data_IF_630792242917
#
_entry.id   IF_630792242917
#
_cell.length_a   1.000
_cell.length_b   1.000
_cell.length_c   1.000
_cell.angle_alpha   90.00
_cell.angle_beta   90.00
_cell.angle_gamma   90.00
#
_symmetry.space_group_name_H-M   'P 1'
#
loop_
_entity.id
_entity.type
_entity.pdbx_description
1 polymer ?
#
# COMPACT_ATOMS: atom_id res chain seq x y z
N UNK A 1 -1.30 5.48 -25.86
CA UNK A 1 -1.61 6.95 -25.28
C UNK A 1 -2.44 6.22 -24.14
N UNK A 2 -3.19 5.84 -23.96
CA UNK A 2 -4.46 5.63 -22.78
C UNK A 2 -3.75 5.06 -21.51
N UNK A 3 -2.59 4.58 -21.23
CA UNK A 3 -2.14 3.65 -20.11
C UNK A 3 -1.39 4.63 -18.82
N UNK A 4 -1.11 5.80 -19.91
CA UNK A 4 -0.04 6.62 -19.17
C UNK A 4 -0.77 7.65 -18.29
N UNK A 5 -2.59 7.99 -19.49
CA UNK A 5 -2.98 8.83 -18.38
C UNK A 5 -4.03 7.85 -17.40
N UNK A 6 -4.37 6.66 -17.67
CA UNK A 6 -4.76 6.13 -16.60
C UNK A 6 -4.16 5.99 -15.22
N UNK A 7 -2.70 5.91 -15.38
CA UNK A 7 -1.73 5.61 -14.40
C UNK A 7 -1.46 7.02 -13.29
N UNK A 8 -1.59 8.20 -14.69
CA UNK A 8 -1.71 9.19 -13.86
C UNK A 8 -2.67 9.86 -12.99
N UNK A 9 -4.19 9.66 -13.26
CA UNK A 9 -5.24 9.78 -12.96
C UNK A 9 -5.38 8.96 -11.50
N UNK A 10 -4.80 7.71 -11.40
CA UNK A 10 -4.66 6.94 -10.13
C UNK A 10 -3.76 7.37 -9.40
N UNK A 11 -2.56 8.00 -9.84
CA UNK A 11 -1.82 8.60 -8.68
C UNK A 11 -1.98 10.17 -8.35
N UNK A 12 -3.08 10.85 -8.81
CA UNK A 12 -3.60 12.04 -8.50
C UNK A 12 -4.74 11.85 -7.51
N UNK A 13 -5.35 10.62 -7.82
CA UNK A 13 -6.70 10.20 -6.85
C UNK A 13 -5.56 9.62 -5.64
N UNK A 14 -4.66 8.57 -5.62
CA UNK A 14 -4.08 8.43 -4.51
C UNK A 14 -3.31 8.99 -3.34
N UNK A 15 -2.95 10.46 -3.99
CA UNK A 15 -2.43 11.98 -3.80
C UNK A 15 -3.71 12.30 -2.78
N UNK A 16 -4.89 12.70 -3.56
CA UNK A 16 -5.93 13.25 -2.72
C UNK A 16 -6.50 12.33 -1.81
N UNK A 17 -6.55 11.13 -1.76
CA UNK A 17 -7.01 10.10 -0.68
C UNK A 17 -6.06 10.27 0.46
N UNK A 18 -4.93 10.36 0.45
CA UNK A 18 -3.47 10.48 1.52
C UNK A 18 -4.04 11.86 2.16
N UNK A 19 -3.99 12.74 1.45
CA UNK A 19 -4.43 13.99 2.11
C UNK A 19 -5.81 14.19 2.74
N UNK A 20 -6.48 13.39 2.66
CA UNK A 20 -7.86 13.37 3.57
C UNK A 20 -7.51 12.56 5.05
N UNK A 21 -6.62 11.29 4.42
CA UNK A 21 -6.61 10.35 5.47
C UNK A 21 -5.69 11.43 6.59
N UNK A 22 -4.53 12.59 6.62
CA UNK A 22 -3.55 13.00 6.81
C UNK A 22 -4.85 14.16 7.54
N UNK A 23 -5.64 14.79 6.75
CA UNK A 23 -6.38 15.96 7.64
C UNK A 23 -7.31 15.10 8.77
N UNK A 24 -7.61 14.30 8.66
CA UNK A 24 -8.60 13.30 9.62
C UNK A 24 -8.05 12.46 10.67
N UNK A 25 -6.95 12.57 10.31
CA UNK A 25 -5.88 11.93 11.74
C UNK A 25 -5.36 13.23 12.27
N UNK A 26 -4.84 14.36 11.89
CA UNK A 26 -4.64 15.59 12.54
C UNK A 26 -5.75 15.78 13.51
N UNK A 27 -7.21 16.18 12.59
CA UNK A 27 -8.46 16.72 13.27
C UNK A 27 -8.44 16.35 14.54
N UNK A 28 -8.55 14.26 14.63
CA UNK A 28 -8.80 13.80 15.84
C UNK A 28 -7.75 13.98 17.19
N UNK A 29 -6.72 14.79 16.70
CA UNK A 29 -5.45 15.11 17.56
C UNK A 29 -6.61 16.46 18.05
N UNK A 30 -7.05 16.98 17.39
CA UNK A 30 -7.13 18.47 17.35
C UNK A 30 -8.64 18.45 18.47
N UNK A 31 -9.06 17.67 18.19
CA UNK A 31 -10.11 17.68 19.19
C UNK A 31 -9.99 16.82 20.49
N UNK A 32 -9.21 16.09 20.83
CA UNK A 32 -8.51 15.46 22.01
C UNK A 32 -8.78 14.27 22.10
N UNK A 33 -9.27 13.64 21.19
CA UNK A 33 -9.49 12.23 21.15
C UNK A 33 -9.03 10.99 21.95
N UNK A 34 -8.47 11.01 23.32
CA UNK A 34 -7.44 10.21 23.45
C UNK A 34 -7.46 8.75 23.41
N UNK A 35 -9.11 8.38 23.13
CA UNK A 35 -9.47 6.56 23.10
C UNK A 35 -8.92 7.01 21.59
N UNK A 36 -8.58 7.07 20.75
CA UNK A 36 -8.00 7.06 19.14
C UNK A 36 -6.40 7.26 19.12
N UNK A 37 -6.43 8.12 20.18
CA UNK A 37 -4.38 8.02 20.45
C UNK A 37 -3.82 7.07 20.83
N UNK A 38 -3.03 6.52 19.92
CA UNK A 38 -2.71 5.63 20.12
C UNK A 38 -1.32 5.10 18.85
N UNK A 39 -0.11 4.23 18.99
CA UNK A 39 1.21 4.29 18.33
C UNK A 39 0.99 4.01 16.83
N UNK A 40 -0.52 3.40 16.71
CA UNK A 40 -0.61 2.52 15.20
C UNK A 40 -1.69 4.03 14.38
N UNK A 41 -1.97 5.08 15.47
CA UNK A 41 -1.81 5.97 14.47
C UNK A 41 -0.96 7.20 14.18
N UNK A 42 0.09 6.89 15.23
CA UNK A 42 1.16 7.64 14.47
C UNK A 42 1.80 7.16 13.69
N UNK A 43 2.33 6.06 13.54
CA UNK A 43 2.73 5.05 12.17
C UNK A 43 2.12 5.28 10.79
N UNK A 44 0.38 4.97 10.90
CA UNK A 44 -0.35 5.19 9.90
C UNK A 44 -0.22 6.85 9.62
N UNK A 45 -0.07 7.66 10.90
CA UNK A 45 0.15 8.57 9.75
C UNK A 45 1.58 9.54 9.10
N UNK A 46 2.59 9.11 10.04
CA UNK A 46 3.95 8.78 9.02
C UNK A 46 4.27 8.44 8.21
N UNK A 47 4.01 7.03 8.02
CA UNK A 47 3.44 6.07 6.25
C UNK A 47 2.41 6.90 5.14
N UNK A 48 1.32 7.64 5.48
CA UNK A 48 0.68 8.05 4.64
C UNK A 48 1.31 9.40 3.98
N UNK A 49 2.22 10.44 5.13
CA UNK A 49 3.21 11.27 4.62
C UNK A 49 4.01 10.70 3.82
N UNK A 50 4.52 9.52 4.28
CA UNK A 50 5.90 9.10 3.73
C UNK A 50 5.27 8.82 2.18
N UNK A 51 4.38 7.60 2.03
CA UNK A 51 3.45 7.62 0.87
C UNK A 51 3.31 8.56 -0.31
N UNK A 52 2.98 9.91 0.27
CA UNK A 52 2.53 11.11 -0.45
C UNK A 52 3.53 11.43 -0.57
N UNK A 53 4.55 11.71 -0.36
CA UNK A 53 5.88 12.00 -0.40
C UNK A 53 6.67 11.18 -1.95
N UNK A 54 6.28 10.14 -1.38
CA UNK A 54 7.03 8.89 -2.37
C UNK A 54 6.07 8.81 -3.29
N UNK A 55 4.86 8.95 -4.02
CA UNK A 55 3.92 9.66 -4.84
C UNK A 55 4.30 10.53 -5.85
N UNK A 56 4.39 11.67 -4.81
CA UNK A 56 4.50 13.11 -5.68
C UNK A 56 5.78 12.94 -6.18
N UNK A 57 6.98 12.09 -5.51
CA UNK A 57 8.15 12.03 -6.15
C UNK A 57 8.36 11.05 -7.78
N UNK A 58 7.63 9.85 -7.38
CA UNK A 58 7.06 9.08 -8.53
C UNK A 58 6.36 10.01 -9.85
N UNK A 59 5.98 10.88 -9.33
CA UNK A 59 4.68 11.87 -10.70
C UNK A 59 5.96 12.53 -11.20
N UNK A 60 6.68 13.00 -10.65
CA UNK A 60 7.96 14.27 -10.90
C UNK A 60 8.90 13.72 -11.86
N UNK A 61 9.30 12.08 -11.27
CA UNK A 61 10.56 11.50 -11.29
C UNK A 61 10.40 10.48 -12.17
N UNK A 62 9.00 10.14 -12.62
CA UNK A 62 8.74 8.45 -13.29
C UNK A 62 10.24 7.80 -13.91
N UNK A 63 10.90 8.31 -14.71
CA UNK A 63 11.71 7.59 -15.75
C UNK A 63 12.76 7.82 -14.66
N UNK A 64 13.07 8.16 -13.69
CA UNK A 64 14.50 8.05 -12.89
C UNK A 64 14.26 7.31 -11.59
N UNK A 65 13.38 6.99 -10.88
CA UNK A 65 13.03 6.54 -10.01
C UNK A 65 12.41 4.82 -10.21
N UNK A 66 11.86 4.68 -11.27
CA UNK A 66 11.69 3.30 -11.96
C UNK A 66 12.61 2.80 -12.15
N UNK A 67 13.66 3.35 -12.57
CA UNK A 67 14.98 2.51 -13.28
C UNK A 67 15.66 2.75 -11.98
N UNK A 68 15.72 3.17 -11.26
CA UNK A 68 16.58 3.19 -9.21
C UNK A 68 15.93 1.90 -8.66
N UNK A 69 14.62 2.01 -8.67
CA UNK A 69 13.86 0.61 -8.21
C UNK A 69 13.78 -0.66 -8.83
N UNK A 70 14.29 -0.65 -9.98
CA UNK A 70 14.30 -2.27 -11.12
C UNK A 70 15.49 -2.48 -10.93
N UNK A 71 16.59 -1.41 -10.48
CA UNK A 71 18.29 -1.79 -9.91
C UNK A 71 18.86 -1.94 -8.55
N UNK A 72 17.31 -1.72 -7.56
CA UNK A 72 17.43 -2.24 -6.34
C UNK A 72 16.46 -2.92 -5.75
N UNK A 73 16.89 -3.83 -5.73
CA UNK A 73 15.54 -5.37 -5.59
C UNK A 73 15.00 -5.07 -4.01
N UNK A 74 16.30 -4.98 -3.23
CA UNK A 74 16.04 -4.73 -1.69
C UNK A 74 15.18 -3.83 -1.77
N UNK A 75 15.32 -2.69 -1.87
CA UNK A 75 14.22 -0.81 -1.67
C UNK A 75 13.07 -1.54 -1.98
N UNK A 76 12.61 -2.49 -3.26
CA UNK A 76 11.57 -2.88 -3.15
C UNK A 76 10.88 -3.45 -2.64
N UNK A 77 11.79 -5.09 -1.73
CA UNK A 77 10.95 -6.03 -0.59
C UNK A 77 10.49 -4.73 0.30
N UNK A 78 11.82 -3.92 1.33
CA UNK A 78 11.79 -3.03 2.31
C UNK A 78 10.54 -2.73 1.96
N UNK A 79 9.95 -1.65 1.01
CA UNK A 79 8.78 -1.04 0.86
C UNK A 79 7.40 -1.50 0.54
N UNK A 80 7.82 -2.51 -0.02
CA UNK A 80 6.20 -4.05 0.26
C UNK A 80 5.85 -4.40 1.54
N UNK A 81 7.06 -4.74 2.28
CA UNK A 81 7.10 -5.17 4.02
C UNK A 81 5.88 -3.76 4.66
N UNK A 82 6.86 -2.77 4.26
CA UNK A 82 6.02 -1.56 4.60
C UNK A 82 4.67 -1.02 4.74
N UNK A 83 4.60 -1.76 3.63
CA UNK A 83 2.55 -1.34 2.99
C UNK A 83 2.06 -2.25 3.70
N UNK A 84 2.38 -3.52 3.97
CA UNK A 84 2.06 -4.57 4.64
C UNK A 84 1.79 -4.29 5.66
N UNK A 85 2.67 -4.02 6.58
CA UNK A 85 2.39 -3.10 8.05
C UNK A 85 1.49 -2.40 8.13
N UNK A 86 1.69 -1.28 7.20
CA UNK A 86 0.44 -0.33 7.51
C UNK A 86 -0.87 -0.60 7.51
N UNK A 87 -1.21 -1.90 6.17
CA UNK A 87 -2.72 -2.28 6.33
C UNK A 87 -2.85 -3.04 7.49
N UNK A 88 -2.17 -3.85 8.18
CA UNK A 88 -2.30 -4.29 8.99
C UNK A 88 -2.65 -3.14 10.40
N UNK A 89 -1.47 -2.41 10.46
CA UNK A 89 -1.78 -1.06 11.45
C UNK A 89 -2.60 -0.37 11.65
N UNK A 90 -3.55 -0.50 10.27
CA UNK A 90 -4.73 0.35 9.99
C UNK A 90 -5.97 -0.20 10.42
N UNK A 91 -6.19 -1.71 10.14
CA UNK A 91 -6.92 -2.66 10.50
C UNK A 91 -6.88 -2.77 11.87
N UNK A 92 -6.06 -3.16 12.81
CA UNK A 92 -6.08 -3.46 13.82
C UNK A 92 -6.28 -2.02 14.60
N UNK A 93 -6.22 -0.62 14.19
CA UNK A 93 -6.07 0.67 14.72
C UNK A 93 -8.22 0.88 14.80
N UNK A 94 -8.30 1.12 13.29
CA UNK A 94 -9.84 0.93 13.01
C UNK A 94 -10.53 -0.20 13.86
N UNK A 95 -10.44 -1.56 14.36
CA UNK A 95 -10.66 -2.23 15.23
C UNK A 95 -10.90 -2.28 16.49
N UNK A 96 -9.99 -1.69 16.68
CA UNK A 96 -9.51 -1.03 18.73
C UNK A 96 -10.43 0.43 18.98
N UNK A 97 -10.55 1.25 18.06
CA UNK A 97 -11.10 2.12 17.64
C UNK A 97 -13.10 1.78 17.84
N UNK A 98 -13.34 0.61 17.13
CA UNK A 98 -14.69 0.75 17.30
C UNK A 98 -15.21 -0.39 18.22
N UNK A 99 -14.40 -0.92 18.68
CA UNK A 99 -13.88 -2.15 20.23
C UNK A 99 -14.75 -1.15 21.36
N UNK A 100 -13.61 0.61 21.71
CA UNK A 100 -13.43 1.19 22.18
C UNK A 100 -14.84 2.39 22.36
N UNK A 101 -15.90 2.22 21.14
CA UNK A 101 -16.71 3.01 21.23
C UNK A 101 -16.81 4.63 21.23
N UNK A 102 -15.56 4.71 20.32
CA UNK A 102 -15.42 5.98 20.44
C UNK A 102 -16.06 6.77 19.84
N UNK A 103 -16.75 7.87 19.86
CA UNK A 103 -18.18 8.43 19.27
C UNK A 103 -16.96 9.46 18.25
N UNK A 104 -15.55 10.09 18.86
CA UNK A 104 -15.13 11.47 18.02
C UNK A 104 -15.08 10.64 16.75
N UNK A 105 -14.45 9.34 16.88
CA UNK A 105 -14.14 8.61 15.37
C UNK A 105 -15.05 8.20 14.67
N UNK A 106 -16.25 8.34 15.07
CA UNK A 106 -17.87 8.01 14.12
C UNK A 106 -17.61 9.00 12.49
N UNK A 107 -16.96 8.35 11.87
CA UNK A 107 -16.36 9.25 10.36
C UNK A 107 -16.35 8.83 9.49
N UNK A 108 -17.22 8.63 8.11
CA UNK A 108 -17.23 8.66 6.92
C UNK A 108 -15.82 7.90 6.32
N UNK A 109 -15.17 8.69 7.02
CA UNK A 109 -13.12 8.62 6.63
C UNK A 109 -12.90 7.55 7.49
N UNK A 110 -13.46 6.95 8.59
CA UNK A 110 -13.07 5.68 9.23
C UNK A 110 -13.61 4.53 8.12
N UNK A 111 -14.72 4.53 7.78
CA UNK A 111 -15.23 3.76 7.36
C UNK A 111 -14.62 3.47 5.48
N UNK A 112 -14.03 4.45 5.20
CA UNK A 112 -12.85 4.88 3.78
C UNK A 112 -11.35 4.27 4.14
N UNK A 113 -10.81 4.30 5.16
CA UNK A 113 -9.49 4.20 5.85
C UNK A 113 -9.55 2.55 5.73
N UNK A 114 -10.92 1.76 6.40
CA UNK A 114 -11.44 0.62 6.55
C UNK A 114 -11.30 -0.29 4.83
N UNK A 115 -12.08 0.08 4.13
CA UNK A 115 -12.18 -0.06 2.94
C UNK A 115 -11.01 0.16 1.72
N UNK A 116 -10.26 1.18 2.07
CA UNK A 116 -8.93 1.23 1.62
C UNK A 116 -7.83 0.26 1.93
N UNK A 117 -7.97 -0.07 3.15
CA UNK A 117 -6.96 -1.03 3.42
C UNK A 117 -7.56 -2.46 3.10
N UNK A 118 -8.85 -2.52 3.23
CA UNK A 118 -9.54 -4.42 2.24
C UNK A 118 -8.82 -4.26 1.04
N UNK A 119 -8.84 -3.49 0.50
CA UNK A 119 -9.14 -2.88 -1.10
C UNK A 119 -7.48 -3.60 -1.22
N UNK A 120 -6.71 -2.79 -0.40
CA UNK A 120 -5.39 -2.71 -0.91
C UNK A 120 -4.71 -4.40 -0.03
N UNK A 121 -5.43 -4.69 1.09
CA UNK A 121 -4.96 -6.48 1.11
C UNK A 121 -5.17 -7.07 0.09
N UNK A 122 -6.14 -6.82 -0.75
CA UNK A 122 -7.05 -7.66 -1.60
C UNK A 122 -6.09 -7.99 -3.25
N UNK A 123 -5.56 -6.47 -3.64
CA UNK A 123 -4.42 -6.20 -4.35
C UNK A 123 -3.50 -6.76 -4.42
N UNK A 124 -2.76 -7.00 -2.97
CA UNK A 124 -1.16 -7.56 -2.33
C UNK A 124 -1.19 -8.98 -2.47
N UNK A 125 -2.55 -9.28 -2.15
CA UNK A 125 -2.87 -11.06 -2.22
C UNK A 125 -2.92 -11.50 -3.53
N UNK A 126 -3.62 -10.57 -4.70
CA UNK A 126 -3.81 -11.12 -5.70
C UNK A 126 -2.25 -11.07 -6.66
N UNK A 127 -1.56 -9.91 -6.00
CA UNK A 127 -0.13 -9.68 -6.82
C UNK A 127 0.58 -10.89 -6.26
N UNK A 128 1.09 -11.45 -5.03
CA UNK A 128 1.48 -12.16 -4.42
C UNK A 128 0.92 -13.66 -4.98
N UNK A 129 0.11 -13.96 -5.40
CA UNK A 129 -0.93 -15.32 -6.03
C UNK A 129 -0.07 -14.98 -7.20
N UNK A 130 -0.14 -14.08 -8.32
CA UNK A 130 0.42 -13.79 -9.62
C UNK A 130 1.31 -14.32 -9.78
N UNK A 131 2.56 -13.81 -8.95
CA UNK A 131 3.79 -14.19 -8.62
C UNK A 131 4.20 -15.65 -8.38
N UNK A 132 4.13 -15.98 -7.52
CA UNK A 132 4.07 -17.57 -7.43
C UNK A 132 3.78 -18.42 -8.41
N UNK A 133 2.30 -18.08 -9.07
CA UNK A 133 2.15 -18.97 -10.68
C UNK A 133 3.11 -18.45 -11.95
N UNK A 134 3.68 -17.06 -12.15
CA UNK A 134 4.66 -16.82 -13.10
C UNK A 134 5.91 -18.34 -12.25
N UNK A 135 6.68 -17.80 -11.27
CA UNK A 135 7.75 -18.33 -10.79
C UNK A 135 7.00 -20.02 -11.22
N UNK A 136 6.24 -20.69 -10.49
CA UNK A 136 5.68 -21.91 -11.20
C UNK A 136 5.71 -22.54 -12.83
N UNK A 137 5.45 -21.65 -13.36
CA UNK A 137 5.05 -21.86 -14.83
C UNK A 137 6.71 -21.57 -15.65
N UNK A 138 7.64 -20.88 -14.90
CA UNK A 138 8.94 -21.13 -15.18
C UNK A 138 9.37 -22.32 -14.76
N UNK A 139 9.58 -22.49 -13.48
CA UNK A 139 10.26 -23.79 -13.43
C UNK A 139 9.79 -25.31 -14.05
N UNK A 140 8.35 -24.78 -14.66
CA UNK A 140 7.66 -26.37 -15.08
C UNK A 140 8.48 -25.90 -16.76
N UNK A 141 8.84 -25.19 -17.08
CA UNK A 141 9.24 -24.73 -18.52
C UNK A 141 11.20 -24.91 -18.87
N UNK A 142 11.63 -25.19 -17.50
CA UNK A 142 12.71 -25.25 -17.30
C UNK A 142 13.10 -26.72 -17.30
N UNK A 143 12.51 -27.37 -16.46
CA UNK A 143 12.18 -28.55 -16.45
C UNK A 143 12.13 -29.53 -17.97
N UNK A 144 11.07 -28.90 -18.70
CA UNK A 144 10.97 -29.61 -19.83
C UNK A 144 11.88 -29.41 -20.61
N UNK A 145 12.58 -28.01 -20.50
CA UNK A 145 13.70 -27.88 -21.86
C UNK A 145 14.99 -29.10 -21.29
N UNK A 146 15.17 -28.91 -20.15
CA UNK A 146 16.35 -29.79 -19.30
C UNK A 146 16.22 -30.73 -19.88
N UNK A 147 14.90 -32.02 -20.26
CA UNK A 147 15.04 -33.30 -20.21
C UNK A 147 14.87 -32.88 -22.37
N UNK A 148 14.50 -32.20 -23.15
CA UNK A 148 14.91 -31.55 -24.29
C UNK A 148 16.16 -32.48 -24.47
N UNK A 149 17.38 -31.50 -24.09
CA UNK A 149 18.76 -31.28 -24.14
C UNK A 149 19.38 -32.59 -23.95
N UNK A 150 18.79 -33.59 -22.53
CA UNK A 150 19.38 -34.50 -22.09
C UNK A 150 19.38 -35.91 -23.55
N UNK A 151 18.25 -35.46 -24.48
CA UNK A 151 18.13 -36.81 -25.28
C UNK A 151 18.48 -36.64 -27.25
N UNK A 152 19.48 -35.73 -26.85
CA UNK A 152 20.15 -35.25 -27.68
C UNK A 152 21.67 -35.28 -28.08
#
# INVERSE_FOLDING_TARGET
MNQKIISTLLTLVNISLNGCIIYYLNNLSTIGCDCAINYKRHYIFAFTIFSLFFSSANLLLSNKIRNYLEKTPVLLVLLTALTILNIVFTLLYIDEVKKANCDCSESVFRDMMFVLSIIQACMYGITFLSSLYITFLFASLSKEMSNITLKK
#
